data_IF_975462810508
#
_entry.id   IF_975462810508
#
_cell.length_a   1.000
_cell.length_b   1.000
_cell.length_c   1.000
_cell.angle_alpha   90.00
_cell.angle_beta   90.00
_cell.angle_gamma   90.00
#
_symmetry.space_group_name_H-M   'P 1'
#
loop_
_entity.id
_entity.type
_entity.pdbx_description
1 polymer ?
#
# COMPACT_ATOMS: atom_id res chain seq x y z
N UNK A 1 -3.94 14.69 -14.29
CA UNK A 1 -2.33 14.83 -13.79
C UNK A 1 -2.32 14.10 -12.60
N UNK A 2 -1.14 12.84 -12.71
CA UNK A 2 -1.12 12.10 -11.41
C UNK A 2 -0.65 13.02 -10.34
N UNK A 3 -0.94 12.27 -9.02
CA UNK A 3 -0.58 13.32 -8.15
C UNK A 3 0.53 12.92 -7.02
N UNK A 4 1.99 13.55 -7.51
CA UNK A 4 3.12 13.45 -6.61
C UNK A 4 3.10 13.96 -5.42
N UNK A 5 3.44 12.81 -4.39
CA UNK A 5 3.66 13.22 -3.10
C UNK A 5 5.14 13.24 -2.66
N UNK A 6 5.16 14.31 -1.48
CA UNK A 6 6.85 14.61 -0.91
C UNK A 6 6.76 14.45 0.04
N UNK A 7 7.28 13.76 0.96
CA UNK A 7 7.93 14.18 2.38
C UNK A 7 9.39 15.03 2.67
N UNK A 8 9.75 14.94 3.84
CA UNK A 8 11.18 15.33 4.08
C UNK A 8 11.95 14.82 3.07
N UNK A 9 12.15 13.52 2.87
CA UNK A 9 12.93 12.53 2.65
C UNK A 9 12.64 11.42 1.58
N UNK A 10 11.52 11.54 1.16
CA UNK A 10 11.11 10.67 0.39
C UNK A 10 10.27 11.42 -0.42
N UNK A 11 10.23 10.90 -1.80
CA UNK A 11 9.67 11.05 -2.93
C UNK A 11 8.57 10.26 -3.57
N UNK A 12 7.50 10.29 -3.73
CA UNK A 12 6.43 9.37 -4.14
C UNK A 12 5.49 9.53 -5.41
N UNK A 13 6.37 9.23 -6.33
CA UNK A 13 5.95 9.19 -8.19
C UNK A 13 5.04 8.00 -8.52
N UNK A 14 4.49 8.30 -9.76
CA UNK A 14 3.77 7.46 -10.52
C UNK A 14 4.52 5.90 -10.86
N UNK A 15 4.26 4.74 -11.09
CA UNK A 15 4.96 3.83 -11.77
C UNK A 15 4.48 3.78 -12.99
N UNK A 16 5.52 4.27 -13.86
CA UNK A 16 5.70 3.98 -15.12
C UNK A 16 6.47 2.71 -15.86
N UNK A 17 5.48 2.35 -16.97
CA UNK A 17 6.10 0.95 -17.92
C UNK A 17 7.73 0.69 -17.53
N UNK A 18 8.50 1.49 -17.49
CA UNK A 18 9.99 1.01 -16.72
C UNK A 18 9.96 0.46 -15.77
N UNK A 19 9.40 0.30 -14.91
CA UNK A 19 9.53 0.05 -13.69
C UNK A 19 8.81 -1.44 -13.22
N UNK A 20 8.63 -2.13 -14.10
CA UNK A 20 8.14 -3.45 -14.41
C UNK A 20 9.21 -4.44 -13.70
N UNK A 21 10.51 -4.24 -13.78
CA UNK A 21 11.54 -5.09 -13.32
C UNK A 21 11.41 -4.59 -11.86
N UNK A 22 11.26 -3.54 -11.40
CA UNK A 22 11.60 -3.03 -9.98
C UNK A 22 10.09 -3.59 -9.12
N UNK A 23 9.32 -3.86 -9.82
CA UNK A 23 7.83 -3.88 -9.09
C UNK A 23 8.15 -6.01 -9.09
N UNK A 24 8.39 -6.31 -10.35
CA UNK A 24 8.65 -7.94 -10.56
C UNK A 24 10.04 -8.64 -9.04
N UNK A 25 10.86 -7.54 -8.87
CA UNK A 25 11.86 -7.88 -7.60
C UNK A 25 11.20 -7.79 -6.45
N UNK A 26 9.68 -6.50 -6.25
CA UNK A 26 9.41 -6.46 -5.06
C UNK A 26 8.43 -7.80 -4.78
N UNK A 27 7.70 -8.21 -5.80
CA UNK A 27 6.65 -9.25 -6.02
C UNK A 27 6.79 -10.57 -6.20
N UNK A 28 8.17 -10.78 -6.07
CA UNK A 28 8.94 -12.12 -6.07
C UNK A 28 9.83 -12.33 -5.28
N UNK A 29 9.83 -11.33 -4.23
CA UNK A 29 10.83 -10.98 -3.26
C UNK A 29 10.78 -11.97 -2.00
N UNK A 30 11.06 -13.15 -1.52
CA UNK A 30 11.13 -13.98 -0.70
C UNK A 30 10.78 -13.61 0.84
N UNK A 31 10.88 -12.89 0.79
CA UNK A 31 10.28 -11.72 2.27
C UNK A 31 9.30 -11.14 2.43
N UNK A 32 8.91 -11.07 1.02
CA UNK A 32 7.48 -10.04 1.34
C UNK A 32 6.36 -10.60 0.29
N UNK A 33 6.43 -11.72 -0.01
CA UNK A 33 5.21 -12.42 -0.68
C UNK A 33 5.18 -13.55 0.17
N UNK A 34 5.29 -13.75 1.57
CA UNK A 34 4.94 -14.43 2.75
C UNK A 34 3.22 -13.82 3.24
N UNK A 35 3.28 -12.29 3.17
CA UNK A 35 2.47 -11.52 3.76
C UNK A 35 1.61 -10.78 2.44
N UNK A 36 1.91 -10.78 1.16
CA UNK A 36 1.22 -10.09 0.06
C UNK A 36 0.34 -10.95 -0.36
N UNK A 37 -0.79 -9.93 -1.06
CA UNK A 37 -2.21 -10.88 -1.32
C UNK A 37 -1.44 -11.33 -3.00
N UNK A 38 -0.55 -11.06 -3.66
CA UNK A 38 -0.20 -11.69 -5.34
C UNK A 38 1.47 -11.56 -4.89
N UNK A 39 1.77 -12.70 -5.73
CA UNK A 39 2.90 -13.34 -6.06
C UNK A 39 3.23 -13.65 -7.49
N UNK A 40 4.09 -13.31 -8.14
CA UNK A 40 4.70 -13.15 -9.86
C UNK A 40 5.76 -14.14 -9.90
N UNK A 41 5.44 -14.96 -10.75
CA UNK A 41 6.68 -16.38 -11.01
C UNK A 41 7.25 -15.84 -11.63
N UNK A 42 6.76 -15.37 -12.80
CA UNK A 42 7.90 -14.47 -14.17
C UNK A 42 7.30 -13.24 -14.23
N UNK A 43 8.92 -12.63 -14.90
CA UNK A 43 8.47 -10.94 -15.25
C UNK A 43 7.43 -10.63 -15.95
N UNK A 44 7.23 -11.99 -17.12
CA UNK A 44 5.83 -11.15 -18.16
C UNK A 44 4.54 -11.19 -17.46
N UNK A 45 4.15 -12.11 -16.28
CA UNK A 45 3.47 -12.20 -15.45
C UNK A 45 2.95 -10.88 -14.48
N UNK A 46 4.01 -10.46 -14.32
CA UNK A 46 3.98 -9.05 -13.97
C UNK A 46 3.64 -7.73 -14.81
N UNK A 47 2.81 -7.44 -15.89
CA UNK A 47 2.44 -6.88 -16.57
C UNK A 47 0.90 -6.64 -16.45
N UNK A 48 0.40 -7.95 -15.45
CA UNK A 48 -1.03 -7.56 -15.58
C UNK A 48 -0.90 -6.94 -13.72
N UNK A 49 0.05 -6.64 -13.01
CA UNK A 49 0.07 -5.98 -11.91
C UNK A 49 0.06 -4.16 -12.53
N UNK A 50 1.14 -4.35 -13.42
CA UNK A 50 1.71 -2.84 -14.17
C UNK A 50 -0.34 -1.74 -14.32
N UNK A 51 -0.81 -2.99 -15.33
CA UNK A 51 -2.05 -2.42 -15.85
C UNK A 51 -2.96 -2.39 -14.99
N UNK A 52 -2.94 -3.24 -13.96
CA UNK A 52 -3.55 -2.88 -12.39
C UNK A 52 -3.55 -1.49 -11.99
N UNK A 53 -2.05 -1.23 -11.74
CA UNK A 53 -1.59 0.24 -10.70
C UNK A 53 -2.14 1.62 -11.92
N UNK A 54 -1.98 1.33 -13.62
CA UNK A 54 -2.28 2.28 -14.38
C UNK A 54 -3.92 2.52 -14.16
N UNK A 55 -4.58 1.63 -14.22
CA UNK A 55 -6.45 1.48 -14.54
C UNK A 55 -7.08 1.81 -12.94
N UNK A 56 -6.30 2.13 -11.89
CA UNK A 56 -6.46 2.55 -10.64
C UNK A 56 -6.59 4.02 -10.95
N UNK A 57 -5.67 4.63 -11.44
CA UNK A 57 -5.38 6.00 -11.45
C UNK A 57 -6.89 6.52 -13.23
N UNK A 58 -6.59 5.70 -13.71
CA UNK A 58 -7.92 6.52 -14.69
C UNK A 58 -9.11 6.27 -14.92
N UNK A 59 -9.65 5.34 -13.97
CA UNK A 59 -11.18 4.52 -13.23
C UNK A 59 -11.44 5.54 -11.76
N UNK A 60 -10.09 6.17 -11.56
CA UNK A 60 -10.36 7.10 -10.25
C UNK A 60 -10.65 5.93 -8.81
N UNK A 61 -10.40 5.18 -8.79
CA UNK A 61 -10.48 3.83 -8.50
C UNK A 61 -9.53 3.82 -6.78
N UNK A 62 -8.21 4.19 -7.70
CA UNK A 62 -7.34 4.50 -6.63
C UNK A 62 -5.77 5.16 -7.32
N UNK A 63 -4.79 4.84 -6.75
CA UNK A 63 -3.40 5.57 -7.02
C UNK A 63 -2.25 4.37 -6.39
N UNK A 64 -1.20 4.23 -7.27
CA UNK A 64 -0.18 3.40 -6.86
C UNK A 64 0.99 4.13 -6.97
N UNK A 65 1.98 4.53 -5.77
CA UNK A 65 2.96 5.24 -6.27
C UNK A 65 4.56 4.58 -5.88
N UNK A 66 5.53 4.10 -6.49
CA UNK A 66 6.71 4.13 -6.08
C UNK A 66 7.15 5.16 -5.15
N UNK A 67 7.80 4.35 -3.97
CA UNK A 67 8.48 5.64 -3.33
C UNK A 67 10.44 5.48 -3.10
N UNK A 68 10.48 6.63 -3.44
CA UNK A 68 12.08 7.06 -3.82
C UNK A 68 12.11 7.69 -3.02
N UNK A 69 13.96 7.44 -2.27
CA UNK A 69 14.79 7.81 -1.52
C UNK A 69 15.47 9.04 -2.05
N UNK A 70 14.96 10.53 -1.75
CA UNK A 70 15.85 11.57 -2.69
C UNK A 70 16.88 11.79 -2.53
N UNK A 71 17.73 11.45 -1.76
CA UNK A 71 19.39 11.69 -1.44
C UNK A 71 19.68 10.28 -2.28
N UNK A 72 19.35 9.07 -2.42
CA UNK A 72 20.17 8.06 -3.28
C UNK A 72 19.13 7.83 -4.48
N UNK A 73 18.25 8.20 -4.63
CA UNK A 73 17.51 7.84 -6.25
C UNK A 73 17.19 6.61 -5.81
N UNK A 74 17.01 5.69 -4.65
CA UNK A 74 16.94 4.22 -4.66
C UNK A 74 15.30 4.12 -4.31
N UNK A 75 14.68 3.51 -5.25
CA UNK A 75 13.14 3.34 -5.40
C UNK A 75 13.01 1.66 -4.01
N UNK A 76 12.18 2.11 -3.20
CA UNK A 76 12.42 1.80 -1.53
C UNK A 76 11.16 0.28 -1.92
N UNK A 77 10.26 0.52 -2.43
CA UNK A 77 8.43 -0.28 -2.45
C UNK A 77 7.57 0.56 -3.28
N UNK A 78 6.08 0.19 -3.18
CA UNK A 78 5.57 0.66 -3.25
C UNK A 78 3.93 0.68 -2.17
N UNK A 79 3.55 2.18 -2.10
CA UNK A 79 2.18 2.26 -1.70
C UNK A 79 1.39 2.55 -2.60
N UNK A 80 0.07 2.10 -2.10
CA UNK A 80 -1.24 2.57 -3.05
C UNK A 80 -2.31 2.23 -2.30
N UNK A 81 -3.52 3.31 -2.58
CA UNK A 81 -5.15 3.04 -2.18
C UNK A 81 -5.78 2.64 -3.03
N UNK A 82 -6.57 1.85 -2.94
CA UNK A 82 -7.42 0.98 -4.24
C UNK A 82 -9.14 0.55 -3.78
N UNK A 83 -9.75 0.66 -4.16
CA UNK A 83 -11.36 0.14 -4.09
C UNK A 83 -12.13 1.79 -3.58
N UNK A 84 -11.67 2.61 -4.57
CA UNK A 84 -12.30 4.07 -3.86
C UNK A 84 -14.22 3.93 -3.93
N UNK A 85 -14.17 4.01 -2.91
CA UNK A 85 -15.86 4.34 -3.50
C UNK A 85 -16.38 5.89 -2.58
N UNK A 86 -16.62 7.08 -3.49
CA UNK A 86 -16.56 7.65 -3.07
C UNK A 86 -17.83 8.43 -2.96
N UNK A 87 -19.10 7.43 -2.69
CA UNK A 87 -20.71 7.87 -2.26
C UNK A 87 -20.51 7.07 -0.88
N UNK A 88 -19.45 6.24 -0.33
CA UNK A 88 -19.17 5.37 0.85
C UNK A 88 -17.86 6.50 1.49
N UNK A 89 -17.59 7.16 0.97
CA UNK A 89 -15.84 7.64 1.51
C UNK A 89 -14.87 7.06 2.16
N UNK A 90 -14.80 5.72 1.73
CA UNK A 90 -13.93 4.49 1.50
C UNK A 90 -12.88 4.06 0.55
N UNK A 91 -11.87 3.73 1.29
CA UNK A 91 -10.98 2.75 0.55
C UNK A 91 -10.02 2.01 1.31
N UNK A 92 -9.22 1.52 0.59
CA UNK A 92 -8.59 0.29 0.82
C UNK A 92 -6.93 0.73 0.96
N UNK A 93 -5.70 0.77 1.94
CA UNK A 93 -4.50 0.78 2.01
C UNK A 93 -3.65 -0.46 1.40
N UNK A 94 -2.63 -0.36 0.75
CA UNK A 94 -1.81 -1.63 0.55
C UNK A 94 -0.27 -0.93 0.30
N UNK A 95 0.90 -1.76 0.93
CA UNK A 95 1.99 -1.44 1.00
C UNK A 95 2.95 -2.63 1.14
N UNK A 96 4.20 -2.42 -0.14
CA UNK A 96 5.50 -3.33 0.33
C UNK A 96 6.67 -2.40 -0.07
N UNK A 97 7.27 -3.18 0.97
CA UNK A 97 8.61 -2.24 1.12
C UNK A 97 10.22 -3.31 1.02
N UNK A 98 11.11 -3.32 0.35
CA UNK A 98 12.36 -4.29 -0.13
C UNK A 98 12.67 -4.30 1.88
N UNK A 99 13.38 -5.40 2.12
CA UNK A 99 13.63 -5.62 3.36
C UNK A 99 14.96 -5.15 4.00
N UNK A 100 15.62 -4.64 2.74
CA UNK A 100 16.89 -3.69 3.44
C UNK A 100 16.24 -2.47 3.50
N UNK A 101 15.02 -1.73 4.20
CA UNK A 101 14.61 -0.51 4.10
C UNK A 101 13.78 -0.79 5.10
N UNK A 102 13.66 -1.99 5.92
CA UNK A 102 12.56 -2.04 7.12
C UNK A 102 13.00 -1.60 8.38
N UNK A 103 11.91 -1.05 9.28
CA UNK A 103 12.60 -0.20 10.39
C UNK A 103 13.55 0.87 10.37
N UNK A 104 13.05 1.54 9.28
CA UNK A 104 13.96 2.92 8.94
C UNK A 104 13.07 4.10 8.68
N UNK A 105 11.62 3.61 9.46
CA UNK A 105 10.69 4.62 8.73
C UNK A 105 9.97 4.88 7.60
N UNK A 106 10.41 4.46 6.84
CA UNK A 106 10.11 4.56 5.28
C UNK A 106 8.59 4.40 5.23
N UNK A 107 8.27 3.40 5.64
CA UNK A 107 6.78 2.65 5.60
C UNK A 107 5.92 3.84 6.15
N UNK A 108 5.99 4.42 7.51
CA UNK A 108 5.66 5.39 8.03
C UNK A 108 5.46 6.01 7.34
N UNK A 109 6.55 7.40 7.07
CA UNK A 109 6.50 8.53 5.98
C UNK A 109 5.81 8.22 4.82
N UNK A 110 6.04 7.23 4.27
CA UNK A 110 5.47 7.18 2.88
C UNK A 110 3.86 6.73 2.98
N UNK A 111 2.95 5.87 4.27
CA UNK A 111 1.97 6.27 4.69
C UNK A 111 1.16 7.42 5.25
N UNK A 112 1.94 7.93 5.86
CA UNK A 112 1.59 9.46 6.28
C UNK A 112 1.32 10.10 5.34
N UNK A 113 1.96 10.53 3.82
CA UNK A 113 2.19 11.39 3.18
C UNK A 113 0.39 10.88 1.77
N UNK A 114 0.35 9.30 2.09
CA UNK A 114 -0.96 9.30 1.07
C UNK A 114 -1.83 9.40 1.55
N UNK A 115 -1.85 8.49 3.71
CA UNK A 115 -3.22 9.24 4.25
C UNK A 115 -3.44 10.39 3.78
N UNK A 116 -2.63 11.34 4.53
CA UNK A 116 -3.43 12.61 4.09
C UNK A 116 -3.42 12.98 2.84
N UNK A 117 -3.15 12.84 1.71
CA UNK A 117 -3.93 12.99 0.53
C UNK A 117 -5.28 12.40 0.16
N UNK A 118 -5.50 10.87 0.21
CA UNK A 118 -6.51 10.52 0.67
C UNK A 118 -7.65 10.85 1.92
N UNK A 119 -7.53 12.03 3.06
CA UNK A 119 -8.39 12.51 3.37
C UNK A 119 -8.75 14.13 3.12
N UNK A 120 -7.72 14.94 2.24
CA UNK A 120 -7.38 16.05 1.92
C UNK A 120 -8.39 16.25 1.00
N UNK A 121 -7.86 15.78 -0.39
CA UNK A 121 -7.93 15.51 -1.99
C UNK A 121 -8.83 15.02 -2.00
N UNK A 122 -8.82 13.52 -2.10
CA UNK A 122 -9.90 12.74 -2.15
C UNK A 122 -10.95 12.52 -1.27
N UNK A 123 -11.58 13.38 -0.23
CA UNK A 123 -12.38 13.36 0.83
C UNK A 123 -12.94 11.75 1.65
N UNK A 124 -11.79 11.08 1.48
CA UNK A 124 -11.96 10.10 2.32
C UNK A 124 -12.13 9.77 3.34
N UNK A 125 -12.78 9.49 4.04
CA UNK A 125 -13.57 9.34 5.69
C UNK A 125 -12.19 8.18 6.77
N UNK A 126 -12.99 6.70 5.60
CA UNK A 126 -12.74 5.55 5.65
C UNK A 126 -11.27 5.14 4.78
N UNK A 127 -10.11 4.99 6.04
CA UNK A 127 -9.04 4.07 5.06
C UNK A 127 -8.84 2.19 5.86
N UNK A 128 -9.49 1.52 5.32
CA UNK A 128 -9.24 0.31 5.68
C UNK A 128 -7.71 -0.82 5.19
N UNK A 129 -7.64 -1.37 6.10
CA UNK A 129 -6.14 -2.17 5.71
C UNK A 129 -6.53 -3.47 6.15
N UNK A 130 -6.24 -4.58 5.36
CA UNK A 130 -6.90 -6.05 5.22
C UNK A 130 -5.15 -6.53 5.80
N UNK A 131 -4.58 -7.10 7.00
CA UNK A 131 -3.35 -7.84 7.37
C UNK A 131 -3.31 -9.20 7.19
N UNK A 132 -2.55 -10.20 7.06
CA UNK A 132 -2.80 -11.57 6.93
C UNK A 132 -2.41 -11.45 8.92
N UNK A 133 -2.65 -12.87 9.55
CA UNK A 133 -2.75 -13.02 10.47
C UNK A 133 -0.97 -13.32 11.19
N UNK A 134 -0.35 -12.84 11.49
CA UNK A 134 1.01 -13.51 11.73
C UNK A 134 1.78 -11.86 11.43
N UNK A 135 1.52 -11.47 10.44
CA UNK A 135 2.12 -10.19 9.54
C UNK A 135 2.27 -9.14 10.84
N UNK A 136 2.88 -9.37 11.98
CA UNK A 136 3.54 -8.21 12.93
C UNK A 136 4.25 -7.20 12.38
N UNK A 137 4.51 -6.84 11.46
CA UNK A 137 5.40 -5.63 10.82
C UNK A 137 4.38 -4.73 10.55
N UNK A 138 3.22 -5.27 9.51
CA UNK A 138 2.25 -4.77 8.94
C UNK A 138 1.37 -3.74 10.36
N UNK A 139 1.32 -4.46 11.17
CA UNK A 139 0.27 -4.46 12.35
C UNK A 139 0.66 -3.44 13.10
N UNK A 140 2.30 -3.43 13.31
CA UNK A 140 2.59 -2.33 14.02
C UNK A 140 3.10 -0.75 13.49
N UNK A 141 2.86 -1.03 12.06
CA UNK A 141 2.85 -0.22 11.06
C UNK A 141 1.85 0.97 11.50
N UNK A 142 0.34 0.18 11.22
CA UNK A 142 -0.61 0.96 11.39
C UNK A 142 -0.88 1.14 12.18
N UNK A 143 -0.91 0.42 13.81
CA UNK A 143 -0.78 1.31 14.69
C UNK A 143 -0.19 2.30 15.43
N UNK A 144 1.04 2.17 14.67
CA UNK A 144 1.86 3.71 14.84
C UNK A 144 0.98 4.98 14.22
N UNK A 145 0.27 4.31 13.20
CA UNK A 145 -0.39 5.81 11.95
C UNK A 145 -1.75 5.47 12.47
N UNK A 146 -1.98 4.85 13.65
CA UNK A 146 -3.49 5.13 14.44
C UNK A 146 -4.81 4.77 13.85
N UNK A 147 -4.48 3.68 13.16
CA UNK A 147 -5.32 2.80 12.40
C UNK A 147 -6.06 1.97 14.02
N UNK A 148 -6.83 1.55 14.34
CA UNK A 148 -8.14 0.91 15.23
C UNK A 148 -7.72 -0.55 14.70
N UNK A 149 -7.68 -1.28 15.37
CA UNK A 149 -8.23 -3.17 14.96
C UNK A 149 -9.58 -3.39 15.51
N UNK A 150 -10.08 -3.76 13.85
CA UNK A 150 -11.94 -3.82 14.48
C UNK A 150 -12.42 -5.24 14.16
N UNK A 151 -11.31 -5.99 13.89
CA UNK A 151 -11.82 -7.65 13.82
C UNK A 151 -10.71 -8.58 12.72
N UNK A 152 -11.35 -9.56 12.81
CA UNK A 152 -10.93 -10.33 12.13
C UNK A 152 -12.17 -11.37 10.86
N UNK A 153 -11.43 -11.82 10.21
CA UNK A 153 -11.80 -12.70 9.11
C UNK A 153 -11.12 -13.75 9.19
N UNK A 154 -11.72 -14.93 9.59
CA UNK A 154 -11.40 -16.04 10.01
C UNK A 154 -11.26 -17.13 8.48
N UNK A 155 -10.44 -17.70 8.39
CA UNK A 155 -9.97 -18.46 6.83
C UNK A 155 -10.99 -18.01 5.45
N UNK A 156 -10.94 -16.59 5.32
CA UNK A 156 -11.25 -16.26 4.92
C UNK A 156 -10.83 -16.22 2.91
N UNK A 157 -9.50 -16.31 3.05
CA UNK A 157 -8.22 -16.63 1.75
C UNK A 157 -7.89 -18.14 1.45
N UNK A 158 -7.65 -18.26 0.71
CA UNK A 158 -6.66 -19.51 0.32
C UNK A 158 -5.49 -19.39 0.05
N UNK A 159 -4.13 -19.08 0.58
CA UNK A 159 -2.90 -19.17 -0.08
C UNK A 159 -2.11 -20.58 0.26
N UNK A 160 -1.48 -20.52 -0.92
CA UNK A 160 -0.34 -22.27 -0.34
C UNK A 160 -1.36 -23.08 -0.30
N UNK A 161 -2.46 -23.16 -0.58
CA UNK A 161 -3.40 -24.75 -0.09
C UNK A 161 -3.88 -24.81 1.38
N UNK A 162 -3.51 -23.19 2.20
CA UNK A 162 -3.68 -23.22 3.43
C UNK A 162 -5.35 -22.09 3.50
N UNK A 163 -6.02 -22.35 4.13
CA UNK A 163 -6.90 -21.09 4.71
C UNK A 163 -6.07 -20.16 5.58
N UNK A 164 -6.32 -18.93 5.02
CA UNK A 164 -5.62 -17.95 5.59
C UNK A 164 -7.04 -16.38 6.72
N UNK A 165 -6.40 -15.92 7.58
CA UNK A 165 -7.08 -15.40 8.14
C UNK A 165 -6.90 -13.57 7.95
N UNK A 166 -7.98 -12.51 7.98
CA UNK A 166 -7.30 -11.28 7.61
C UNK A 166 -8.12 -10.71 8.76
N UNK A 167 -6.61 -9.73 9.47
CA UNK A 167 -6.96 -8.67 10.08
C UNK A 167 -7.70 -7.05 9.86
N UNK A 168 -8.68 -6.82 10.32
CA UNK A 168 -9.33 -5.91 9.65
C UNK A 168 -9.15 -4.29 10.58
N UNK A 169 -8.78 -3.55 10.03
CA UNK A 169 -7.32 -2.06 10.80
C UNK A 169 -8.37 -0.90 9.83
N UNK A 170 -9.09 -0.46 10.65
CA UNK A 170 -9.59 1.43 10.23
C UNK A 170 -8.57 2.60 10.75
N UNK A 171 -8.63 3.38 9.88
CA UNK A 171 -8.37 4.94 10.14
C UNK A 171 -9.34 5.33 9.83
N UNK A 172 -9.65 6.76 10.68
CA UNK A 172 -11.15 7.56 10.41
C UNK A 172 -10.22 8.77 9.85
N UNK A 173 -10.84 9.73 9.04
CA UNK A 173 -10.57 11.26 9.12
C UNK A 173 -11.45 11.83 10.43
N UNK A 174 -10.53 12.47 11.26
CA UNK A 174 -11.63 13.36 12.02
C UNK A 174 -11.75 14.42 11.67
N UNK A 175 -13.14 15.10 11.26
CA UNK A 175 -13.36 16.55 11.22
C UNK A 175 -12.46 17.75 12.13
N UNK A 176 -11.16 18.08 11.29
CA UNK A 176 -10.23 18.75 11.94
C UNK A 176 -9.53 18.58 12.19
N UNK A 177 -8.70 17.58 12.37
CA UNK A 177 -7.28 17.07 12.52
C UNK A 177 -6.57 16.21 11.55
N UNK A 178 -6.06 16.54 10.41
CA UNK A 178 -5.50 15.50 9.60
C UNK A 178 -3.96 15.07 10.46
N UNK A 179 -4.03 13.83 10.90
CA UNK A 179 -2.67 13.09 11.03
C UNK A 179 -1.21 13.78 10.60
#
# INVERSE_FOLDING_TARGET
MFPELATERLLLQRIEPGDQQFVYEGLSHPEIIPFYGVRYLSFDDTKNQMEWYERLHEEGSGAAWKIIDKTTGAKLGVVVYYYHKPEHRKAELGFWIFPQFWNKGVTTAALTAVIRYCQKEKNIHRLEAFVEEGNHASRSVLEKLNFVYEGMMRDCEIKNDRFISLLIYALFSHDGNPV
#
